data_IF_115477770336
#
_entry.id   IF_115477770336
#
_cell.length_a   1.000
_cell.length_b   1.000
_cell.length_c   1.000
_cell.angle_alpha   90.00
_cell.angle_beta   90.00
_cell.angle_gamma   90.00
#
_symmetry.space_group_name_H-M   'P 1'
#
loop_
_entity.id
_entity.type
_entity.pdbx_description
1 polymer ?
#
# COMPACT_ATOMS: atom_id res chain seq x y z
N UNK A 1 -10.46 -11.43 -90.55
CA UNK A 1 -9.06 -10.93 -89.92
C UNK A 1 -9.64 -10.17 -88.62
N UNK A 2 -10.69 -10.44 -87.94
CA UNK A 2 -10.76 -9.69 -86.40
C UNK A 2 -10.85 -10.38 -85.78
N UNK A 3 -11.10 -12.19 -85.89
CA UNK A 3 -10.63 -12.59 -84.57
C UNK A 3 -9.40 -12.89 -83.64
N UNK A 4 -8.52 -12.65 -84.45
CA UNK A 4 -6.95 -12.58 -84.40
C UNK A 4 -6.57 -11.54 -82.91
N UNK A 5 -7.07 -10.36 -83.65
CA UNK A 5 -6.63 -9.00 -83.06
C UNK A 5 -7.60 -9.08 -81.64
N UNK A 6 -8.50 -10.05 -81.53
CA UNK A 6 -9.38 -9.96 -79.72
C UNK A 6 -8.85 -10.68 -79.66
N UNK A 7 -8.32 -11.66 -79.53
CA UNK A 7 -7.25 -13.09 -78.96
C UNK A 7 -5.92 -12.18 -78.54
N UNK A 8 -5.31 -11.54 -79.20
CA UNK A 8 -4.05 -10.63 -79.26
C UNK A 8 -4.38 -9.51 -78.05
N UNK A 9 -5.41 -8.85 -78.10
CA UNK A 9 -5.47 -7.71 -76.97
C UNK A 9 -5.87 -8.28 -75.81
N UNK A 10 -6.62 -9.49 -75.65
CA UNK A 10 -6.87 -9.98 -74.34
C UNK A 10 -5.88 -11.03 -73.91
N UNK A 11 -4.95 -11.49 -74.85
CA UNK A 11 -3.51 -11.68 -73.98
C UNK A 11 -2.65 -11.10 -73.01
N UNK A 12 -2.67 -9.79 -73.98
CA UNK A 12 -1.89 -8.26 -73.67
C UNK A 12 -2.12 -8.19 -72.27
N UNK A 13 -3.82 -7.94 -72.28
CA UNK A 13 -4.58 -7.39 -71.29
C UNK A 13 -4.41 -8.89 -70.15
N UNK A 14 -4.44 -9.93 -70.05
CA UNK A 14 -4.12 -10.67 -69.04
C UNK A 14 -2.41 -10.88 -68.94
N UNK A 15 -1.62 -10.96 -69.37
CA UNK A 15 -0.27 -10.51 -69.09
C UNK A 15 0.23 -8.85 -68.58
N UNK A 16 -0.60 -7.85 -68.54
CA UNK A 16 -0.43 -6.75 -67.50
C UNK A 16 -0.85 -6.99 -66.44
N UNK A 17 -1.81 -7.43 -66.17
CA UNK A 17 -2.64 -7.93 -64.74
C UNK A 17 -1.90 -9.24 -63.70
N UNK A 18 -1.05 -10.16 -64.37
CA UNK A 18 -0.08 -10.77 -64.14
C UNK A 18 1.39 -10.27 -63.37
N UNK A 19 1.28 -9.17 -64.01
CA UNK A 19 3.02 -8.28 -63.98
C UNK A 19 2.39 -6.99 -62.61
N UNK A 20 1.48 -7.43 -61.95
CA UNK A 20 1.20 -6.50 -60.63
C UNK A 20 1.43 -6.86 -59.48
N UNK A 21 2.00 -8.24 -59.47
CA UNK A 21 1.97 -9.13 -58.37
C UNK A 21 3.32 -9.16 -57.55
N UNK A 22 4.35 -8.71 -58.17
CA UNK A 22 5.81 -8.43 -57.93
C UNK A 22 6.31 -7.36 -57.10
N UNK A 23 5.63 -7.07 -56.16
CA UNK A 23 5.93 -6.02 -55.55
C UNK A 23 6.68 -6.40 -54.26
N UNK A 24 7.57 -6.82 -54.89
CA UNK A 24 9.05 -6.80 -53.36
C UNK A 24 8.75 -6.07 -52.27
N UNK A 25 8.55 -6.18 -51.02
CA UNK A 25 8.60 -5.18 -49.94
C UNK A 25 10.06 -5.04 -49.67
N UNK A 26 10.50 -4.36 -50.55
CA UNK A 26 12.23 -4.24 -50.31
C UNK A 26 11.66 -2.81 -48.75
N UNK A 27 11.06 -2.30 -48.75
CA UNK A 27 10.89 -1.32 -47.40
C UNK A 27 10.59 -2.44 -46.67
N UNK A 28 10.13 -3.41 -46.20
CA UNK A 28 9.99 -4.82 -45.46
C UNK A 28 11.14 -5.31 -45.03
N UNK A 29 11.92 -5.62 -46.06
CA UNK A 29 13.10 -6.17 -45.91
C UNK A 29 14.25 -5.70 -45.22
N UNK A 30 14.08 -4.02 -45.76
CA UNK A 30 14.68 -2.91 -45.67
C UNK A 30 15.07 -2.56 -43.96
N UNK A 31 13.81 -2.65 -43.79
CA UNK A 31 13.31 -2.60 -42.42
C UNK A 31 13.79 -4.03 -41.15
N UNK A 32 13.43 -5.15 -41.47
CA UNK A 32 13.99 -5.98 -41.13
C UNK A 32 15.65 -6.26 -40.64
N UNK A 33 16.46 -6.10 -41.70
CA UNK A 33 17.71 -6.32 -41.94
C UNK A 33 18.14 -5.11 -40.60
N UNK A 34 17.67 -4.24 -41.13
CA UNK A 34 18.03 -2.56 -39.97
C UNK A 34 17.29 -2.83 -38.53
N UNK A 35 16.67 -3.76 -38.16
CA UNK A 35 15.83 -3.73 -36.75
C UNK A 35 17.10 -5.31 -36.29
N UNK A 36 17.42 -6.39 -37.34
CA UNK A 36 17.92 -7.26 -37.13
C UNK A 36 19.47 -6.69 -36.88
N UNK A 37 20.21 -5.67 -37.30
CA UNK A 37 21.46 -5.06 -36.91
C UNK A 37 21.47 -4.19 -35.54
N UNK A 38 20.35 -3.56 -35.37
CA UNK A 38 20.18 -3.01 -33.80
C UNK A 38 20.53 -4.25 -33.14
N UNK A 39 20.50 -5.11 -32.73
CA UNK A 39 20.97 -6.34 -31.99
C UNK A 39 19.92 -6.00 -30.81
N UNK A 40 19.21 -7.23 -30.12
CA UNK A 40 18.86 -7.37 -28.73
C UNK A 40 19.45 -6.54 -27.89
N UNK A 41 18.75 -5.42 -27.55
CA UNK A 41 19.34 -4.72 -26.01
C UNK A 41 20.32 -5.42 -25.24
N UNK A 42 21.47 -4.99 -24.85
CA UNK A 42 22.00 -5.74 -23.64
C UNK A 42 21.07 -5.64 -22.76
N UNK A 43 20.69 -7.40 -22.86
CA UNK A 43 20.29 -7.93 -21.67
C UNK A 43 21.09 -7.56 -20.20
N UNK A 44 20.85 -6.75 -18.97
CA UNK A 44 21.17 -7.14 -17.73
C UNK A 44 21.51 -8.28 -17.35
N UNK A 45 22.51 -8.09 -16.62
CA UNK A 45 22.97 -9.81 -16.42
C UNK A 45 21.74 -10.11 -15.21
N UNK A 46 21.74 -11.71 -14.73
CA UNK A 46 20.78 -11.78 -13.88
C UNK A 46 21.60 -11.38 -12.46
N UNK A 47 20.71 -10.56 -11.56
CA UNK A 47 21.39 -10.58 -10.32
C UNK A 47 21.64 -12.09 -9.64
N UNK A 48 23.02 -11.81 -8.99
CA UNK A 48 23.96 -12.42 -8.27
C UNK A 48 22.68 -13.02 -7.30
N UNK A 49 22.01 -14.73 -7.00
CA UNK A 49 21.62 -15.04 -6.03
C UNK A 49 22.79 -15.48 -4.80
N UNK A 50 22.27 -14.73 -3.39
CA UNK A 50 23.28 -15.01 -2.61
C UNK A 50 22.76 -16.03 -2.15
N UNK A 51 23.68 -17.09 -2.08
CA UNK A 51 23.29 -18.16 -1.48
C UNK A 51 22.76 -17.96 0.02
N UNK A 52 21.64 -18.85 0.16
CA UNK A 52 20.69 -18.33 1.27
C UNK A 52 21.32 -19.03 2.97
N UNK A 53 21.88 -18.52 3.51
CA UNK A 53 22.28 -18.55 5.24
C UNK A 53 21.34 -19.39 5.55
N UNK A 54 21.39 -20.62 5.90
CA UNK A 54 20.41 -21.18 6.76
C UNK A 54 20.84 -20.63 8.13
N UNK A 55 19.73 -19.98 8.89
CA UNK A 55 19.93 -19.24 10.16
C UNK A 55 19.21 -20.69 11.50
N UNK A 56 20.39 -21.08 12.23
CA UNK A 56 20.20 -22.22 12.97
C UNK A 56 19.28 -21.50 14.23
N UNK A 57 18.12 -21.76 14.79
CA UNK A 57 17.27 -21.41 15.79
C UNK A 57 17.57 -21.80 16.67
N UNK A 58 18.83 -21.04 17.62
CA UNK A 58 18.76 -21.53 19.31
C UNK A 58 17.98 -21.06 20.12
N UNK A 59 16.77 -21.35 20.32
CA UNK A 59 16.42 -20.44 21.58
C UNK A 59 15.90 -21.73 22.40
N UNK A 60 17.31 -22.25 23.13
CA UNK A 60 17.24 -23.09 23.97
C UNK A 60 17.48 -22.53 25.44
N UNK A 61 17.57 -21.31 25.12
CA UNK A 61 17.65 -20.52 26.46
C UNK A 61 16.60 -19.14 26.61
N UNK A 62 15.74 -19.43 25.45
CA UNK A 62 14.38 -18.34 25.30
C UNK A 62 13.72 -18.84 25.78
N UNK A 63 12.81 -18.10 26.97
CA UNK A 63 11.17 -18.44 27.19
C UNK A 63 10.42 -18.82 26.51
N UNK A 64 9.72 -20.57 26.32
CA UNK A 64 9.25 -20.30 25.33
C UNK A 64 7.72 -19.38 25.33
N UNK A 65 7.32 -18.94 23.92
CA UNK A 65 6.21 -18.07 23.84
C UNK A 65 5.06 -18.59 24.37
N UNK A 66 4.87 -19.93 24.39
CA UNK A 66 3.20 -20.44 24.85
C UNK A 66 3.70 -20.85 26.19
N UNK A 67 4.66 -20.66 27.00
CA UNK A 67 4.35 -20.58 28.88
C UNK A 67 3.38 -19.51 28.85
N UNK A 68 2.29 -19.19 29.98
CA UNK A 68 1.48 -18.29 30.26
C UNK A 68 2.86 -17.17 30.98
N UNK A 69 2.55 -15.71 31.04
CA UNK A 69 3.59 -14.77 31.27
C UNK A 69 3.14 -15.03 33.29
N UNK A 70 4.22 -15.23 33.71
CA UNK A 70 3.91 -14.94 35.30
C UNK A 70 3.50 -13.86 35.69
N UNK A 71 2.54 -13.19 36.28
CA UNK A 71 2.11 -12.29 36.73
C UNK A 71 2.82 -11.51 37.43
N UNK A 72 3.93 -10.72 37.08
CA UNK A 72 4.84 -10.59 38.21
C UNK A 72 6.52 -10.45 37.24
N UNK A 73 6.84 -10.93 36.59
CA UNK A 73 8.19 -11.12 35.63
C UNK A 73 8.66 -10.36 34.76
N UNK A 74 8.60 -9.49 34.93
CA UNK A 74 9.26 -8.07 34.12
C UNK A 74 9.38 -6.79 34.90
N UNK A 75 10.48 -6.75 35.59
CA UNK A 75 11.18 -5.41 36.46
C UNK A 75 10.88 -3.85 34.74
N UNK A 76 9.99 -3.57 35.39
CA UNK A 76 9.44 -2.07 34.80
C UNK A 76 8.60 -2.48 34.08
N UNK A 77 7.77 -2.86 33.91
CA UNK A 77 6.18 -2.63 33.15
C UNK A 77 5.29 -2.57 34.98
N UNK A 78 5.62 -0.82 34.71
CA UNK A 78 4.20 -0.22 35.47
C UNK A 78 3.04 -0.86 34.63
N UNK A 79 2.14 -1.82 35.54
CA UNK A 79 1.50 -1.78 35.37
C UNK A 79 0.03 -0.71 34.74
N UNK A 80 0.08 -0.80 33.37
CA UNK A 80 -0.84 0.17 32.78
C UNK A 80 -2.18 0.16 32.91
N UNK A 81 -2.93 0.81 33.46
CA UNK A 81 -4.56 0.57 34.16
C UNK A 81 -5.47 2.13 33.75
N UNK A 82 -6.38 1.29 32.95
CA UNK A 82 -7.35 2.83 33.17
C UNK A 82 -7.18 3.42 34.03
N UNK A 83 -7.18 5.28 33.79
CA UNK A 83 -7.26 5.75 34.88
C UNK A 83 -9.07 5.70 34.88
N UNK A 84 -9.94 5.70 36.46
CA UNK A 84 -11.03 4.97 36.58
C UNK A 84 -11.55 6.55 36.97
N UNK A 85 -10.44 7.76 37.53
CA UNK A 85 -10.48 8.47 38.32
C UNK A 85 -10.75 10.10 37.63
N UNK A 86 -10.36 10.05 36.10
CA UNK A 86 -10.74 10.81 35.02
C UNK A 86 -11.76 11.27 34.52
N UNK A 87 -12.09 12.25 34.22
CA UNK A 87 -13.54 12.59 33.47
C UNK A 87 -13.26 11.96 32.04
N UNK A 88 -14.25 11.31 31.30
CA UNK A 88 -14.11 10.82 29.96
C UNK A 88 -14.37 11.95 29.37
N UNK A 89 -13.24 11.78 28.00
CA UNK A 89 -13.80 12.97 27.43
C UNK A 89 -14.71 12.45 26.02
N UNK A 90 -15.47 13.65 25.55
CA UNK A 90 -16.61 13.25 24.51
C UNK A 90 -16.41 11.97 23.37
N UNK A 91 -15.20 12.09 23.04
CA UNK A 91 -14.55 10.78 21.94
C UNK A 91 -14.23 9.78 22.34
N UNK A 92 -14.14 9.69 23.69
CA UNK A 92 -14.13 8.43 24.31
C UNK A 92 -15.99 7.12 24.19
N UNK A 93 -16.48 8.30 24.04
CA UNK A 93 -18.07 7.35 23.93
C UNK A 93 -18.34 6.24 22.78
N UNK A 94 -17.23 6.80 21.62
CA UNK A 94 -17.68 6.43 20.22
C UNK A 94 -16.08 5.04 20.11
N UNK A 95 -16.30 4.19 19.77
CA UNK A 95 -15.29 3.64 19.08
C UNK A 95 -14.79 3.78 18.11
N UNK A 96 -13.57 3.72 18.09
CA UNK A 96 -12.36 4.37 17.45
C UNK A 96 -12.60 4.15 16.00
N UNK A 97 -12.75 2.58 15.96
CA UNK A 97 -13.54 2.08 14.68
C UNK A 97 -14.48 3.36 13.70
N UNK A 98 -15.25 4.04 14.33
CA UNK A 98 -16.69 4.96 14.24
C UNK A 98 -15.79 6.55 14.30
N UNK A 99 -14.95 6.64 14.19
CA UNK A 99 -14.19 7.95 14.34
C UNK A 99 -13.10 7.29 12.68
N UNK A 100 -13.00 9.03 12.20
CA UNK A 100 -12.57 9.41 11.11
C UNK A 100 -11.82 10.50 11.24
N UNK A 101 -10.58 10.42 10.93
CA UNK A 101 -10.23 12.01 10.31
C UNK A 101 -10.34 12.35 9.11
N UNK A 102 -10.18 13.71 9.27
CA UNK A 102 -10.59 14.84 8.18
C UNK A 102 -9.97 15.63 7.96
N UNK A 103 -9.38 15.86 8.71
CA UNK A 103 -7.77 17.16 8.31
C UNK A 103 -7.69 17.53 9.80
N UNK A 104 -6.37 18.63 9.24
CA UNK A 104 -5.95 19.30 10.67
C UNK A 104 -6.06 20.78 10.39
N UNK A 105 -6.04 21.49 11.42
CA UNK A 105 -6.39 22.55 11.61
C UNK A 105 -4.91 23.41 12.49
N UNK A 106 -4.36 24.43 11.37
CA UNK A 106 -3.46 25.43 12.71
C UNK A 106 -4.11 26.53 13.55
N UNK A 107 -4.12 26.87 14.63
CA UNK A 107 -4.66 27.73 15.27
C UNK A 107 -3.67 28.57 16.19
N UNK A 108 -3.30 29.27 16.52
CA UNK A 108 -2.63 30.16 17.69
C UNK A 108 -1.39 29.23 18.20
N UNK A 109 -0.84 28.45 16.96
CA UNK A 109 0.68 28.17 17.11
C UNK A 109 0.35 26.90 17.68
N UNK A 110 -0.84 26.08 17.92
CA UNK A 110 -1.18 24.76 17.76
C UNK A 110 -1.65 23.97 16.69
N UNK A 111 -0.98 22.80 16.57
CA UNK A 111 -1.68 22.01 15.25
C UNK A 111 -2.93 20.77 15.99
N UNK A 112 -3.92 21.52 15.58
CA UNK A 112 -5.32 20.31 15.98
C UNK A 112 -5.90 19.24 15.04
N UNK A 113 -6.06 18.10 15.38
CA UNK A 113 -6.47 17.10 14.47
C UNK A 113 -8.41 17.29 14.42
N UNK A 114 -8.33 17.41 13.36
CA UNK A 114 -10.31 16.85 13.04
C UNK A 114 -10.53 15.67 13.06
N UNK A 115 -11.37 15.32 13.82
CA UNK A 115 -11.96 13.77 13.71
C UNK A 115 -13.50 14.47 13.66
N UNK A 116 -14.26 13.55 13.00
CA UNK A 116 -15.19 13.25 12.65
C UNK A 116 -16.24 11.77 13.09
N UNK A 117 -17.13 12.24 14.21
CA UNK A 117 -18.27 11.19 14.88
C UNK A 117 -18.89 10.63 13.32
N UNK A 118 -19.49 9.65 13.69
CA UNK A 118 -20.67 8.47 13.18
C UNK A 118 -22.01 10.04 13.10
N UNK A 119 -21.74 10.67 13.57
CA UNK A 119 -23.35 11.53 13.73
C UNK A 119 -23.41 12.63 12.56
N UNK A 120 -22.00 12.83 12.29
CA UNK A 120 -21.32 14.07 11.17
C UNK A 120 -20.64 14.80 11.62
N UNK A 121 -20.83 15.22 13.34
CA UNK A 121 -20.22 16.56 13.99
C UNK A 121 -18.48 15.88 13.61
N UNK A 122 -17.95 17.01 13.43
CA UNK A 122 -16.54 17.22 13.55
C UNK A 122 -15.87 17.69 14.64
N UNK A 123 -15.24 17.28 15.86
CA UNK A 123 -14.62 17.92 16.62
C UNK A 123 -12.78 17.72 16.57
N UNK A 124 -12.74 18.75 17.45
CA UNK A 124 -10.93 19.41 17.44
C UNK A 124 -10.53 19.05 18.00
N UNK A 125 -9.14 17.94 18.30
CA UNK A 125 -8.42 17.21 19.23
C UNK A 125 -6.99 18.03 19.29
N UNK A 126 -6.15 17.50 20.22
CA UNK A 126 -5.05 17.75 20.49
C UNK A 126 -4.27 16.61 21.05
N UNK A 127 -2.47 16.89 21.06
CA UNK A 127 -1.61 15.91 21.92
C UNK A 127 -2.25 15.93 22.85
N UNK A 128 -2.35 14.59 23.82
CA UNK A 128 -3.14 14.65 25.15
C UNK A 128 -4.15 14.15 25.21
N UNK A 129 -5.08 14.50 24.32
CA UNK A 129 -6.77 13.98 24.29
C UNK A 129 -6.60 12.89 24.18
N UNK A 130 -7.92 12.28 24.55
CA UNK A 130 -8.48 11.28 24.56
C UNK A 130 -9.20 10.84 23.69
N UNK A 131 -9.48 9.65 23.13
CA UNK A 131 -10.49 9.08 21.91
C UNK A 131 -10.44 7.91 22.30
N UNK A 132 -11.58 7.33 21.45
CA UNK A 132 -11.94 6.13 21.30
C UNK A 132 -12.42 5.16 23.07
N UNK A 133 -12.83 4.07 22.88
CA UNK A 133 -13.70 3.39 24.26
C UNK A 133 -12.50 2.90 25.30
N UNK A 134 -11.15 2.60 24.55
CA UNK A 134 -10.12 1.91 25.25
C UNK A 134 -8.91 3.04 25.58
N UNK A 135 -9.92 4.50 26.43
CA UNK A 135 -8.87 4.99 26.25
C UNK A 135 -7.38 5.66 25.88
N UNK A 136 -7.86 5.75 24.12
CA UNK A 136 -6.52 5.75 23.52
C UNK A 136 -5.96 7.23 23.33
N UNK A 137 -4.80 7.72 24.07
CA UNK A 137 -4.55 8.91 24.42
C UNK A 137 -3.84 9.46 22.84
N UNK A 138 -3.42 10.42 22.87
CA UNK A 138 -3.32 11.09 21.49
C UNK A 138 -1.94 11.30 21.96
N UNK A 139 -0.69 10.69 20.83
CA UNK A 139 0.28 10.85 21.00
C UNK A 139 0.74 12.16 19.88
N UNK A 140 0.44 11.95 19.09
CA UNK A 140 1.04 12.76 17.91
C UNK A 140 -0.39 13.46 16.78
N UNK A 141 0.35 14.44 15.80
CA UNK A 141 -0.96 15.06 14.92
C UNK A 141 -0.26 15.35 14.10
N UNK A 142 -0.31 13.95 12.95
CA UNK A 142 0.47 14.43 11.40
C UNK A 142 -0.66 14.79 10.48
N UNK A 143 -0.21 15.64 9.21
CA UNK A 143 -1.01 15.92 8.19
C UNK A 143 -2.31 14.70 7.86
N UNK A 144 -1.44 13.60 7.94
CA UNK A 144 -1.95 12.05 7.06
C UNK A 144 -3.07 11.55 8.38
N UNK A 145 -2.54 11.98 9.18
CA UNK A 145 -3.07 10.11 10.53
C UNK A 145 -2.84 10.91 12.15
N UNK A 146 -3.54 10.65 13.03
CA UNK A 146 -3.72 11.01 14.32
C UNK A 146 -2.97 9.48 14.93
N UNK A 147 -1.86 9.96 15.25
CA UNK A 147 -1.28 8.38 16.49
C UNK A 147 -1.74 8.57 17.32
N UNK A 148 -1.99 7.07 18.40
CA UNK A 148 -1.99 7.28 19.61
C UNK A 148 -2.00 6.00 20.10
N UNK A 149 -2.46 6.08 21.57
CA UNK A 149 -2.09 5.13 22.30
C UNK A 149 -2.86 4.09 23.09
N UNK A 150 -3.59 3.45 22.62
CA UNK A 150 -4.88 2.49 23.44
C UNK A 150 -4.73 1.75 24.57
N UNK A 151 -5.50 1.72 25.81
CA UNK A 151 -5.22 0.62 26.90
C UNK A 151 -6.47 -0.37 26.49
N UNK A 152 -5.96 -1.91 26.07
CA UNK A 152 -6.55 -2.51 26.09
C UNK A 152 -5.98 -4.10 26.89
N UNK A 153 -7.27 -5.09 27.40
CA UNK A 153 -7.02 -6.07 28.39
C UNK A 153 -6.00 -6.86 27.49
N UNK A 154 -4.89 -7.41 28.35
CA UNK A 154 -4.06 -8.62 27.89
C UNK A 154 -4.59 -9.97 28.31
N UNK A 155 -6.16 -9.88 28.18
CA UNK A 155 -6.34 -11.89 28.72
C UNK A 155 -5.90 -12.12 29.72
N UNK A 156 -5.07 -11.80 30.82
CA UNK A 156 -4.63 -12.33 31.79
C UNK A 156 -5.27 -11.76 33.29
N UNK A 157 -6.26 -10.72 33.00
CA UNK A 157 -6.36 -9.85 33.99
C UNK A 157 -5.54 -8.84 33.92
N UNK A 158 -4.66 -8.54 33.69
CA UNK A 158 -4.01 -6.81 33.34
C UNK A 158 -4.07 -6.28 32.14
N UNK A 159 -3.35 -5.30 32.15
CA UNK A 159 -3.75 -4.39 30.70
C UNK A 159 -2.36 -4.00 29.88
N UNK A 160 -2.57 -3.71 28.93
CA UNK A 160 -1.16 -3.42 27.51
C UNK A 160 -1.76 -2.37 26.82
N UNK A 161 -0.54 -1.51 26.79
CA UNK A 161 -0.55 -0.73 25.94
C UNK A 161 -0.37 -1.15 23.94
N UNK A 162 -1.53 -0.77 23.78
CA UNK A 162 -1.67 -0.65 22.17
C UNK A 162 -1.33 0.18 21.13
N UNK A 163 -0.60 0.26 20.23
CA UNK A 163 -0.55 1.58 19.34
C UNK A 163 -1.71 1.63 18.24
N UNK A 164 -2.27 2.51 18.04
CA UNK A 164 -3.25 2.73 16.99
C UNK A 164 -3.19 4.42 16.48
N UNK A 165 -3.74 3.66 14.99
CA UNK A 165 -4.07 5.38 14.09
C UNK A 165 -5.17 5.65 13.94
N UNK A 166 -5.30 6.80 13.40
CA UNK A 166 -6.76 7.42 12.55
C UNK A 166 -5.89 7.73 11.31
N UNK A 167 -5.97 7.38 10.57
CA UNK A 167 -5.54 7.80 9.06
C UNK A 167 -6.77 8.72 8.40
N UNK A 168 -5.66 9.80 7.53
CA UNK A 168 -6.78 10.75 6.94
C UNK A 168 -7.84 9.78 6.14
N UNK A 169 -8.95 10.27 5.83
CA UNK A 169 -10.06 9.27 5.18
C UNK A 169 -10.38 10.64 3.98
N UNK A 170 -10.38 10.02 2.75
CA UNK A 170 -10.41 10.69 1.60
C UNK A 170 -11.57 10.53 0.85
#
# INVERSE_FOLDING_TARGET
>A
MTLHSKTLLAAATLALVLSGCSGRDDELDAFIAATKKEGGGDVAPLPEVKPYQSFTYEAQSLRSPFLPGSPGGGAGAQSVRPDSKRNREFLEQFSLDTLRMVGTLKLGGHQYGLVKTKDGLVHRVLPGNHLGQSEGKIVTIEPSRISLVEIVPDGLGGYMERPASLALNE
#
